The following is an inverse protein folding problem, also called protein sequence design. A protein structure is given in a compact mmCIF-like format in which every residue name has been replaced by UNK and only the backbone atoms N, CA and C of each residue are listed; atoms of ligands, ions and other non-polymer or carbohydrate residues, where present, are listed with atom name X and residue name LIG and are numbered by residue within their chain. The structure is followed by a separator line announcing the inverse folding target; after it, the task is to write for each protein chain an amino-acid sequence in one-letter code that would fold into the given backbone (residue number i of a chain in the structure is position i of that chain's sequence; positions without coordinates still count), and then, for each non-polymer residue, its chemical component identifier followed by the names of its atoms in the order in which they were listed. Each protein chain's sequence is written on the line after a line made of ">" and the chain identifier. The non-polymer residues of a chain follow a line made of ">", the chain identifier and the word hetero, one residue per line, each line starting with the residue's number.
data_IF_632118495060
#
_entry.id   IF_632118495060
#
_cell.length_a   1.000
_cell.length_b   1.000
_cell.length_c   1.000
_cell.angle_alpha   90.00
_cell.angle_beta   90.00
_cell.angle_gamma   90.00
#
_symmetry.space_group_name_H-M   'P 1'
#
loop_
_entity.id
_entity.type
_entity.pdbx_description
1 polymer ?
#
# COMPACT_ATOMS: atom_id res chain seq x y z
N UNK A 1 -35.31 -28.60 -12.97
CA UNK A 1 -34.67 -29.33 -13.55
C UNK A 1 -34.15 -28.82 -14.72
N UNK A 2 -32.48 -28.39 -15.14
CA UNK A 2 -32.17 -27.75 -16.27
C UNK A 2 -32.63 -28.33 -17.60
N UNK A 3 -33.21 -27.68 -18.61
CA UNK A 3 -33.27 -28.68 -20.06
C UNK A 3 -32.29 -28.58 -20.75
N UNK A 4 -32.54 -29.43 -20.96
CA UNK A 4 -30.79 -30.20 -21.82
C UNK A 4 -31.21 -29.84 -23.72
N UNK A 5 -30.63 -29.08 -23.75
CA UNK A 5 -30.49 -28.50 -25.79
C UNK A 5 -29.59 -28.85 -26.66
N UNK A 6 -29.75 -29.59 -27.56
CA UNK A 6 -28.56 -29.86 -28.52
C UNK A 6 -28.66 -28.45 -29.02
N UNK A 7 -27.22 -28.06 -29.67
CA UNK A 7 -27.14 -26.71 -30.47
C UNK A 7 -25.85 -26.99 -31.22
N UNK A 8 -26.77 -26.45 -32.34
CA UNK A 8 -25.67 -27.17 -33.53
C UNK A 8 -24.88 -25.35 -33.92
N UNK A 9 -23.43 -25.91 -34.12
CA UNK A 9 -22.52 -24.35 -34.18
C UNK A 9 -22.30 -24.56 -35.68
N UNK A 10 -22.46 -23.63 -36.53
CA UNK A 10 -22.41 -23.57 -37.68
C UNK A 10 -21.34 -21.92 -37.85
N UNK A 11 -21.56 -21.46 -36.99
CA UNK A 11 -20.32 -20.01 -37.10
C UNK A 11 -20.48 -19.77 -35.58
N UNK A 12 -19.19 -18.58 -35.84
CA UNK A 12 -18.53 -17.82 -34.45
C UNK A 12 -19.32 -17.12 -33.41
N UNK A 13 -20.56 -16.69 -34.65
CA UNK A 13 -21.66 -15.95 -33.87
C UNK A 13 -22.69 -16.93 -33.14
N UNK A 14 -23.23 -18.25 -33.21
CA UNK A 14 -24.31 -18.93 -32.51
C UNK A 14 -23.39 -19.74 -31.07
N UNK A 15 -22.00 -18.72 -31.07
CA UNK A 15 -21.46 -19.34 -29.18
C UNK A 15 -21.22 -18.17 -28.78
N UNK A 16 -21.68 -16.76 -28.98
CA UNK A 16 -22.41 -15.38 -27.93
C UNK A 16 -22.77 -16.02 -27.32
N UNK A 17 -24.19 -16.05 -27.59
CA UNK A 17 -24.82 -16.43 -26.99
C UNK A 17 -25.12 -17.64 -25.82
N UNK A 18 -24.25 -18.59 -25.92
CA UNK A 18 -23.59 -19.38 -25.42
C UNK A 18 -22.53 -19.45 -24.29
N UNK A 19 -21.89 -18.50 -24.25
CA UNK A 19 -21.75 -18.04 -23.46
C UNK A 19 -21.98 -16.85 -22.10
N UNK A 20 -23.60 -16.89 -22.00
CA UNK A 20 -24.57 -16.62 -20.67
C UNK A 20 -23.86 -17.62 -19.53
N UNK A 21 -24.15 -17.03 -18.54
CA UNK A 21 -23.60 -17.54 -17.02
C UNK A 21 -25.05 -18.70 -17.08
N UNK A 22 -26.27 -18.37 -17.46
CA UNK A 22 -27.18 -19.65 -17.38
C UNK A 22 -26.92 -20.86 -18.17
N UNK A 23 -26.28 -20.40 -19.28
CA UNK A 23 -25.97 -21.58 -20.39
C UNK A 23 -24.52 -22.38 -20.13
N UNK A 24 -24.92 -23.68 -20.21
CA UNK A 24 -23.66 -24.40 -18.98
C UNK A 24 -23.18 -25.26 -20.51
N UNK A 25 -22.37 -25.79 -20.62
CA UNK A 25 -21.95 -26.78 -21.56
C UNK A 25 -21.90 -27.81 -20.85
N UNK A 26 -23.05 -29.17 -21.67
CA UNK A 26 -23.05 -30.42 -20.75
C UNK A 26 -21.84 -31.58 -21.48
N UNK A 27 -21.39 -32.27 -20.70
CA UNK A 27 -21.91 -32.44 -19.46
C UNK A 27 -21.20 -31.29 -18.73
N UNK A 28 -21.89 -30.52 -17.54
CA UNK A 28 -22.05 -29.94 -16.59
C UNK A 28 -21.19 -30.93 -15.74
N UNK A 29 -19.55 -31.09 -15.83
CA UNK A 29 -18.93 -31.65 -14.53
C UNK A 29 -19.42 -30.91 -12.96
N UNK A 30 -20.18 -31.67 -12.10
CA UNK A 30 -20.99 -30.53 -11.38
C UNK A 30 -19.37 -30.35 -10.75
N UNK A 31 -19.09 -28.98 -10.18
CA UNK A 31 -18.02 -28.66 -8.95
C UNK A 31 -18.61 -29.72 -7.93
N UNK A 32 -17.12 -30.15 -8.14
CA UNK A 32 -17.18 -31.27 -7.05
C UNK A 32 -17.47 -30.72 -5.43
N UNK A 33 -18.02 -31.54 -4.88
CA UNK A 33 -18.85 -31.42 -3.08
C UNK A 33 -17.76 -30.83 -2.45
N UNK A 34 -18.24 -29.90 -1.60
CA UNK A 34 -16.79 -29.14 -0.54
C UNK A 34 -16.07 -30.18 0.21
N UNK A 35 -16.79 -31.32 0.81
CA UNK A 35 -15.89 -32.75 1.18
C UNK A 35 -14.87 -33.04 0.23
N UNK A 36 -14.97 -33.15 -1.39
CA UNK A 36 -13.67 -33.86 -2.37
C UNK A 36 -12.82 -32.56 -2.26
N UNK A 37 -13.23 -31.69 -2.46
CA UNK A 37 -12.26 -30.65 -2.58
C UNK A 37 -11.21 -30.62 -1.32
N UNK A 38 -11.85 -30.38 -0.74
CA UNK A 38 -11.27 -30.32 0.96
C UNK A 38 -10.16 -31.62 1.37
N UNK A 39 -10.32 -32.50 0.71
CA UNK A 39 -9.43 -33.44 1.10
C UNK A 39 -7.90 -33.06 -0.32
N UNK A 40 -8.39 -32.47 -1.18
CA UNK A 40 -7.57 -32.67 -2.41
C UNK A 40 -6.96 -31.23 -1.50
N UNK A 41 -7.56 -30.36 -0.86
CA UNK A 41 -6.56 -29.29 0.14
C UNK A 41 -5.76 -29.68 1.11
N UNK A 42 -6.45 -30.47 2.18
CA UNK A 42 -5.74 -31.46 3.02
C UNK A 42 -4.15 -31.76 2.49
N UNK A 43 -4.66 -32.53 1.33
CA UNK A 43 -3.70 -33.54 0.49
C UNK A 43 -2.35 -32.13 0.40
N UNK A 44 -2.81 -31.09 0.31
CA UNK A 44 -1.79 -30.76 -0.76
C UNK A 44 -0.77 -29.47 0.74
N UNK A 45 -1.30 -29.73 1.69
CA UNK A 45 -1.30 -28.89 2.88
C UNK A 45 -1.58 -27.44 2.65
N UNK A 46 -2.64 -27.21 1.41
CA UNK A 46 -3.39 -25.79 1.25
C UNK A 46 -3.53 -24.97 2.22
N UNK A 47 -4.34 -25.15 3.64
CA UNK A 47 -4.63 -24.58 4.46
C UNK A 47 -3.04 -24.24 5.39
N UNK A 48 -2.18 -24.84 5.26
CA UNK A 48 -1.51 -24.15 6.00
C UNK A 48 -0.19 -23.05 4.92
N UNK A 49 -0.42 -23.53 3.64
CA UNK A 49 -0.15 -22.20 2.91
C UNK A 49 -1.27 -21.14 3.14
N UNK A 50 -2.48 -20.89 3.46
CA UNK A 50 -3.09 -20.38 3.66
C UNK A 50 -3.03 -19.70 4.94
N UNK A 51 -2.84 -20.56 5.80
CA UNK A 51 -2.71 -20.25 7.44
C UNK A 51 -1.24 -18.91 6.92
N UNK A 52 -0.16 -19.77 6.57
CA UNK A 52 1.03 -19.33 6.30
C UNK A 52 1.13 -17.71 5.61
N UNK A 53 0.31 -17.51 4.64
CA UNK A 53 0.27 -16.29 3.64
C UNK A 53 -0.80 -15.60 5.05
N UNK A 54 -1.87 -15.53 5.91
CA UNK A 54 -2.40 -14.89 6.94
C UNK A 54 -1.21 -14.23 7.40
N UNK A 55 -0.38 -15.53 8.23
CA UNK A 55 0.87 -15.08 9.35
C UNK A 55 1.41 -14.00 8.84
N UNK A 56 2.18 -14.41 7.37
CA UNK A 56 2.97 -13.75 6.87
C UNK A 56 2.49 -12.52 5.59
N UNK A 57 1.11 -12.02 5.14
CA UNK A 57 0.63 -11.41 4.45
C UNK A 57 -0.05 -10.27 5.44
N UNK A 58 -0.26 -10.76 6.95
CA UNK A 58 -1.67 -8.90 7.51
C UNK A 58 -0.73 -8.07 7.17
N UNK A 59 -1.00 -7.05 6.44
CA UNK A 59 -0.33 -5.79 6.79
C UNK A 59 -0.02 -5.34 7.88
N UNK A 60 -0.98 -5.96 9.22
CA UNK A 60 -1.11 -4.98 10.40
C UNK A 60 0.19 -6.25 10.62
N UNK A 61 0.76 -7.00 10.10
CA UNK A 61 2.03 -7.57 10.92
C UNK A 61 3.28 -7.28 10.22
N UNK A 62 3.49 -6.62 9.04
CA UNK A 62 4.37 -6.00 8.49
C UNK A 62 5.78 -6.17 9.01
N UNK A 63 5.51 -5.25 10.26
CA UNK A 63 7.16 -4.74 11.08
C UNK A 63 7.57 -6.08 11.93
N UNK A 64 6.53 -6.89 11.98
CA UNK A 64 6.71 -8.38 12.78
C UNK A 64 7.68 -9.27 12.35
N UNK A 65 7.92 -9.26 11.01
CA UNK A 65 8.95 -10.03 10.19
C UNK A 65 10.14 -10.14 10.47
N UNK A 66 11.39 -10.97 10.43
CA UNK A 66 12.45 -10.66 10.03
C UNK A 66 13.31 -10.35 8.83
N UNK A 67 13.60 -9.19 8.38
CA UNK A 67 13.63 -8.64 7.15
C UNK A 67 14.78 -7.93 6.76
N UNK A 68 15.22 -7.51 5.58
CA UNK A 68 16.83 -7.09 5.38
C UNK A 68 17.09 -5.54 6.02
N UNK A 69 15.71 -4.73 6.27
CA UNK A 69 16.04 -3.27 7.21
C UNK A 69 15.10 -3.27 8.15
N UNK A 70 15.12 -4.48 9.14
CA UNK A 70 15.05 -4.35 10.47
C UNK A 70 15.55 -3.71 11.82
N UNK A 71 14.47 -2.76 12.11
CA UNK A 71 15.70 -1.72 12.80
C UNK A 71 15.91 -1.10 12.30
N UNK A 72 15.91 -0.51 11.17
CA UNK A 72 16.25 0.85 9.91
C UNK A 72 14.67 1.79 9.93
N UNK A 73 15.33 2.93 11.15
CA UNK A 73 13.69 4.17 10.76
C UNK A 73 14.46 4.93 9.51
N UNK A 74 13.40 5.27 8.72
CA UNK A 74 13.44 6.47 7.61
C UNK A 74 11.66 7.24 8.39
N UNK A 75 12.63 9.11 8.12
CA UNK A 75 11.89 10.22 7.79
C UNK A 75 11.66 10.36 5.98
N UNK A 76 9.98 10.58 5.80
CA UNK A 76 9.73 10.73 4.57
C UNK A 76 9.40 11.98 4.72
N UNK A 77 9.60 12.92 3.62
CA UNK A 77 8.53 13.93 3.67
C UNK A 77 9.19 14.70 1.56
N UNK A 78 7.64 14.69 1.58
CA UNK A 78 7.42 15.15 0.47
C UNK A 78 5.63 15.18 -0.03
N UNK A 79 4.95 16.18 -1.12
CA UNK A 79 3.84 16.16 -1.15
C UNK A 79 2.96 16.60 -2.42
N UNK A 80 2.36 15.91 -2.22
CA UNK A 80 1.46 15.52 -3.61
C UNK A 80 2.70 14.48 -5.00
N UNK A 81 3.74 14.28 -4.76
CA UNK A 81 4.29 13.17 -5.29
C UNK A 81 4.41 11.77 -4.74
N UNK A 82 4.83 11.09 -5.90
CA UNK A 82 4.66 9.83 -5.40
C UNK A 82 5.67 9.18 -5.30
N UNK A 83 7.07 9.82 -5.44
CA UNK A 83 8.54 8.72 -5.73
C UNK A 83 9.06 8.90 -4.19
N UNK A 84 8.97 9.64 -3.24
CA UNK A 84 8.89 9.39 -1.46
C UNK A 84 8.38 8.26 -1.11
N UNK A 85 7.04 7.96 -1.50
CA UNK A 85 6.01 7.40 -0.90
C UNK A 85 6.43 5.38 -1.59
N UNK A 86 6.14 5.74 -2.90
CA UNK A 86 6.90 4.58 -3.31
C UNK A 86 8.39 4.14 -2.77
N UNK A 87 8.96 5.01 -2.54
CA UNK A 87 10.37 4.34 -1.35
C UNK A 87 10.10 4.04 -0.31
N UNK A 88 9.60 4.96 0.17
CA UNK A 88 9.03 4.36 1.65
C UNK A 88 8.29 3.01 1.38
N UNK A 89 7.30 2.86 1.00
CA UNK A 89 6.53 1.14 0.75
C UNK A 89 7.58 0.69 0.99
N UNK A 90 8.58 0.34 -0.56
CA UNK A 90 9.78 -0.51 -0.70
C UNK A 90 10.39 -0.76 0.50
N UNK A 91 10.56 0.15 0.95
CA UNK A 91 11.77 -0.17 2.47
C UNK A 91 10.68 -0.18 3.54
N UNK A 92 9.18 -0.40 3.90
CA UNK A 92 8.46 -1.07 4.58
C UNK A 92 8.57 -2.36 4.64
N UNK A 93 8.20 -2.38 2.76
CA UNK A 93 8.57 -3.47 2.48
C UNK A 93 9.83 -4.37 3.06
N UNK A 94 10.32 -4.19 3.16
CA UNK A 94 11.96 -4.50 3.56
C UNK A 94 12.12 -4.34 4.93
N UNK A 95 11.39 -4.32 5.96
CA UNK A 95 11.47 -4.36 7.41
C UNK A 95 11.69 -3.05 7.51
N UNK A 96 11.51 -1.69 7.56
CA UNK A 96 11.83 -0.67 8.11
C UNK A 96 10.99 -0.11 8.18
N UNK A 97 11.03 0.58 9.80
CA UNK A 97 10.12 1.62 10.41
C UNK A 97 10.31 3.28 9.17
N UNK A 98 9.31 3.57 8.15
CA UNK A 98 9.20 4.63 7.82
C UNK A 98 7.86 5.86 7.99
N UNK A 99 8.54 6.72 8.46
CA UNK A 99 7.48 7.87 9.51
C UNK A 99 7.38 8.89 8.36
N UNK A 100 6.33 8.92 7.66
CA UNK A 100 5.96 10.27 6.91
C UNK A 100 5.29 11.36 7.13
N UNK A 101 6.10 12.65 6.68
CA UNK A 101 5.58 13.73 7.36
C UNK A 101 5.02 14.60 6.79
N UNK A 102 3.76 14.93 7.09
CA UNK A 102 2.68 15.43 6.57
C UNK A 102 1.62 17.11 6.75
N UNK A 103 1.66 17.72 6.14
CA UNK A 103 1.43 18.90 6.76
C UNK A 103 -0.02 18.76 7.60
N UNK A 104 0.04 19.59 8.51
CA UNK A 104 -1.32 19.09 9.57
C UNK A 104 -2.62 19.25 8.71
N UNK A 105 -3.15 19.62 7.39
CA UNK A 105 -4.46 19.60 6.67
C UNK A 105 -4.32 17.80 5.98
N UNK A 106 -3.07 17.65 6.17
CA UNK A 106 -2.48 16.18 5.63
C UNK A 106 -1.88 16.19 4.20
N UNK A 107 -1.76 15.05 3.54
CA UNK A 107 -0.97 14.86 1.68
C UNK A 107 -2.51 15.50 0.87
N UNK A 108 -2.38 16.37 0.06
CA UNK A 108 -3.28 16.36 -1.19
C UNK A 108 -3.55 15.59 -1.95
N UNK A 109 -2.59 14.45 -1.81
CA UNK A 109 -2.66 13.89 -2.50
C UNK A 109 -3.61 12.64 -2.15
N UNK A 110 -4.05 12.44 -0.76
CA UNK A 110 -5.54 12.19 -0.10
C UNK A 110 -6.56 12.06 -0.30
N UNK A 111 -6.74 12.82 -1.14
CA UNK A 111 -7.92 13.55 -1.96
C UNK A 111 -7.38 13.29 -3.47
N UNK A 112 -6.76 12.42 -3.89
CA UNK A 112 -6.70 12.06 -4.90
C UNK A 112 -7.76 10.99 -5.40
N UNK A 113 -8.36 11.08 -6.62
CA UNK A 113 -9.71 10.08 -7.00
C UNK A 113 -9.96 9.94 -8.53
N UNK A 114 -10.07 8.73 -9.24
CA UNK A 114 -10.36 8.36 -10.65
C UNK A 114 -11.08 9.50 -10.90
N UNK A 115 -10.74 10.22 -11.81
CA UNK A 115 -11.68 11.11 -12.28
C UNK A 115 -12.37 12.53 -11.67
N UNK A 116 -11.39 13.02 -10.70
CA UNK A 116 -12.10 13.65 -9.64
C UNK A 116 -12.94 13.05 -8.56
N UNK A 117 -13.64 11.93 -8.65
CA UNK A 117 -14.85 11.44 -8.48
C UNK A 117 -14.57 11.37 -6.77
N UNK A 118 -15.31 12.11 -5.83
CA UNK A 118 -15.41 11.57 -4.46
C UNK A 118 -15.93 10.29 -4.13
N UNK A 119 -16.88 9.74 -5.09
CA UNK A 119 -17.93 8.33 -4.23
C UNK A 119 -16.37 7.31 -4.60
N UNK A 120 -15.43 7.44 -5.67
CA UNK A 120 -14.34 6.40 -5.46
C UNK A 120 -13.53 6.56 -4.34
N UNK A 121 -13.52 7.43 -3.00
CA UNK A 121 -13.32 7.67 -2.16
C UNK A 121 -12.87 6.34 -1.20
N UNK A 122 -12.66 5.45 -0.72
CA UNK A 122 -12.22 4.72 0.54
C UNK A 122 -12.56 5.34 1.97
N UNK A 123 -13.50 4.59 2.88
CA UNK A 123 -13.78 4.81 3.95
C UNK A 123 -13.25 4.28 4.83
N UNK A 124 -12.23 5.10 5.60
CA UNK A 124 -11.81 4.17 7.13
C UNK A 124 -13.09 3.48 8.00
N UNK A 125 -12.17 2.00 8.10
CA UNK A 125 -13.55 1.64 8.98
C UNK A 125 -13.68 1.97 10.40
N UNK A 126 -12.57 2.56 10.74
CA UNK A 126 -12.29 2.95 12.12
C UNK A 126 -12.67 4.23 12.59
N UNK A 127 -12.00 5.46 11.61
CA UNK A 127 -11.95 7.04 11.83
C UNK A 127 -13.09 7.30 10.85
N UNK A 128 -13.97 6.53 10.03
CA UNK A 128 -14.93 6.90 8.48
C UNK A 128 -14.55 7.97 7.84
N UNK A 129 -12.89 8.76 8.01
CA UNK A 129 -12.40 9.09 7.56
C UNK A 129 -12.22 8.44 5.71
N UNK A 130 -12.26 9.81 4.90
CA UNK A 130 -12.06 9.03 3.19
C UNK A 130 -10.90 9.54 2.66
N UNK A 131 -10.16 8.93 1.91
CA UNK A 131 -9.14 8.77 1.38
C UNK A 131 -9.18 8.35 0.10
N UNK A 132 -8.12 8.65 -0.70
CA UNK A 132 -7.87 8.41 -2.13
C UNK A 132 -6.84 7.23 -2.27
N UNK A 133 -7.56 5.99 -3.31
CA UNK A 133 -7.08 4.71 -3.61
C UNK A 133 -5.26 5.31 -3.51
N UNK A 134 -4.89 6.15 -4.63
CA UNK A 134 -3.35 6.15 -4.90
C UNK A 134 -2.49 6.51 -3.41
N UNK A 135 -3.43 7.21 -2.72
CA UNK A 135 -2.72 7.77 -1.61
C UNK A 135 -2.56 6.02 -0.69
N UNK A 136 -3.51 5.45 -0.22
CA UNK A 136 -3.82 4.49 -0.02
C UNK A 136 -2.68 3.21 -0.38
N UNK A 137 -2.76 3.05 -1.58
CA UNK A 137 -2.10 2.82 -2.50
C UNK A 137 -0.30 2.52 -1.98
N UNK A 138 0.01 4.05 -2.32
CA UNK A 138 2.08 4.10 -1.81
C UNK A 138 1.96 4.02 -0.33
N UNK A 139 0.57 4.35 0.20
CA UNK A 139 1.03 4.36 1.80
C UNK A 139 1.68 3.20 2.57
N UNK A 140 1.44 2.48 1.92
CA UNK A 140 1.65 0.52 3.02
C UNK A 140 2.34 0.90 3.43
N UNK A 141 2.45 -0.03 4.99
CA UNK A 141 3.20 -0.24 6.06
C UNK A 141 4.35 1.36 6.05
N UNK A 142 3.33 2.10 5.95
CA UNK A 142 4.19 3.61 6.35
C UNK A 142 3.44 4.30 7.86
N UNK A 143 4.01 4.59 8.49
CA UNK A 143 3.58 5.78 9.32
C UNK A 143 2.94 6.93 8.97
N UNK A 144 2.26 7.58 9.53
CA UNK A 144 2.29 8.97 9.00
C UNK A 144 1.68 9.70 10.61
N UNK A 145 2.45 10.98 10.26
CA UNK A 145 2.29 11.86 11.12
C UNK A 145 2.42 13.45 10.58
N UNK A 146 1.59 14.34 10.72
CA UNK A 146 1.11 15.61 10.78
C UNK A 146 2.12 16.29 11.55
N UNK A 147 2.90 17.35 10.56
CA UNK A 147 3.92 18.47 11.22
C UNK A 147 3.77 19.85 10.34
N UNK A 148 3.84 20.97 11.08
CA UNK A 148 3.80 22.09 10.13
C UNK A 148 5.18 22.76 10.32
N UNK A 149 6.31 22.40 9.26
CA UNK A 149 7.77 22.86 8.59
C UNK A 149 7.98 23.89 8.73
N UNK A 150 6.59 25.01 8.36
CA UNK A 150 7.07 26.34 8.32
C UNK A 150 6.97 27.17 9.93
N UNK A 151 6.99 26.32 11.17
CA UNK A 151 7.06 27.02 12.43
C UNK A 151 8.17 26.47 12.66
N UNK A 152 9.01 27.05 14.03
CA UNK A 152 10.17 26.53 14.29
C UNK A 152 10.00 25.43 15.52
N UNK A 153 8.54 24.84 16.12
CA UNK A 153 8.67 24.05 16.82
C UNK A 153 8.57 23.01 15.87
N UNK A 154 8.06 23.18 14.62
CA UNK A 154 7.72 21.54 13.59
C UNK A 154 8.72 21.57 13.00
N UNK A 155 9.73 22.45 12.62
CA UNK A 155 11.33 21.84 12.28
C UNK A 155 12.15 21.52 14.29
N UNK A 156 11.81 22.15 14.71
CA UNK A 156 12.67 21.26 15.94
C UNK A 156 12.00 20.09 16.13
N UNK A 157 10.75 19.56 16.37
CA UNK A 157 10.21 18.57 16.36
C UNK A 157 10.62 17.41 15.00
N UNK A 158 10.57 18.12 14.04
CA UNK A 158 10.72 16.86 12.50
C UNK A 158 12.84 16.64 12.95
N UNK A 159 13.70 17.69 13.28
CA UNK A 159 14.73 17.65 13.53
C UNK A 159 15.03 16.31 14.99
N UNK A 160 14.45 16.60 15.93
CA UNK A 160 14.20 14.98 16.84
C UNK A 160 13.81 13.96 16.60
N UNK A 161 12.71 13.48 15.11
CA UNK A 161 12.62 12.72 14.59
C UNK A 161 13.60 12.30 13.60
N UNK A 162 14.42 12.83 12.96
CA UNK A 162 15.74 12.57 11.91
C UNK A 162 16.45 12.07 13.42
N UNK A 163 17.04 12.93 14.16
CA UNK A 163 17.87 12.16 15.25
C UNK A 163 17.53 10.96 15.72
N UNK A 164 16.11 10.28 15.24
CA UNK A 164 16.17 8.74 15.32
C UNK A 164 16.10 8.07 14.32
N UNK A 165 16.31 8.40 13.42
CA UNK A 165 16.08 7.95 12.07
C UNK A 165 17.69 7.86 11.45
N UNK A 166 17.58 6.60 10.78
CA UNK A 166 18.96 6.11 9.81
C UNK A 166 19.08 6.75 8.76
N UNK A 167 17.92 7.23 8.15
CA UNK A 167 17.94 8.19 6.49
C UNK A 167 16.36 9.16 6.16
N UNK A 168 16.97 10.15 5.88
CA UNK A 168 15.83 10.62 5.43
C UNK A 168 15.52 10.75 3.83
N UNK A 169 14.09 11.23 3.32
CA UNK A 169 13.92 10.86 1.76
C UNK A 169 13.32 12.06 2.07
N UNK A 170 13.62 12.68 0.81
CA UNK A 170 12.70 14.21 0.44
C UNK A 170 12.44 14.34 -0.95
N UNK A 171 11.27 14.20 -1.44
CA UNK A 171 10.46 15.13 -2.07
C UNK A 171 9.91 16.43 -2.88
N UNK A 172 10.65 17.24 -1.34
CA UNK A 172 10.47 18.43 -1.82
C UNK A 172 10.65 19.30 -2.42
N UNK A 173 10.30 20.56 -3.39
CA UNK A 173 10.63 21.05 -4.67
C UNK A 173 12.46 21.87 -3.74
N UNK A 174 13.40 21.59 -5.08
CA UNK A 174 14.62 21.38 -4.69
C UNK A 174 14.95 23.09 -3.98
N UNK A 175 15.60 22.76 -2.94
CA UNK A 175 16.42 23.98 -2.42
C UNK A 175 14.94 24.32 -0.84
N UNK A 176 14.13 23.97 -1.13
CA UNK A 176 12.99 24.34 0.13
C UNK A 176 13.50 23.95 1.46
N UNK A 177 14.08 22.54 1.76
CA UNK A 177 14.54 21.98 2.69
C UNK A 177 15.67 22.70 3.15
N UNK A 178 16.37 23.26 2.34
CA UNK A 178 17.62 23.93 2.65
C UNK A 178 17.24 25.13 3.22
N UNK A 179 16.49 25.96 2.69
CA UNK A 179 15.74 27.13 3.02
C UNK A 179 15.18 27.11 4.40
N UNK A 180 14.67 26.21 4.56
CA UNK A 180 13.85 26.04 5.71
C UNK A 180 15.37 25.91 7.30
N UNK A 181 16.15 25.03 7.21
CA UNK A 181 17.48 24.98 7.77
C UNK A 181 17.18 23.40 8.12
N UNK A 182 16.18 22.59 7.38
CA UNK A 182 15.88 20.90 7.11
C UNK A 182 16.75 20.44 6.08
N UNK A 183 17.55 20.77 4.75
CA UNK A 183 18.20 19.65 3.93
C UNK A 183 19.42 19.47 4.55
N UNK A 184 19.78 18.71 3.86
CA UNK A 184 21.17 17.85 4.23
C UNK A 184 22.49 18.44 4.14
N UNK A 185 22.71 19.91 4.07
CA UNK A 185 23.08 20.90 4.50
C UNK A 185 23.55 21.38 6.00
N UNK A 186 22.45 21.05 6.63
CA UNK A 186 22.20 21.82 7.80
C UNK A 186 22.11 20.05 8.75
N UNK A 187 21.27 19.11 8.17
CA UNK A 187 21.31 18.24 9.05
C UNK A 187 22.26 16.99 8.88
N UNK A 188 23.04 16.95 8.43
CA UNK A 188 24.60 15.79 8.03
C UNK A 188 25.50 16.57 9.51
N UNK A 189 25.07 17.98 9.65
CA UNK A 189 26.16 18.40 10.70
C UNK A 189 25.70 18.15 11.97
N UNK A 190 24.64 17.88 12.16
CA UNK A 190 24.12 17.28 13.52
C UNK A 190 23.96 15.86 13.40
N UNK A 191 23.66 15.24 12.18
CA UNK A 191 23.75 13.60 12.19
C UNK A 191 24.29 13.29 11.22
N UNK A 192 25.70 12.97 11.65
CA UNK A 192 26.92 12.77 10.11
C UNK A 192 26.58 11.41 9.47
N UNK A 193 25.71 10.49 10.58
CA UNK A 193 25.84 9.44 9.88
C UNK A 193 24.29 9.16 8.84
N UNK A 194 23.85 10.21 9.14
CA UNK A 194 22.34 10.04 8.62
C UNK A 194 22.50 10.13 7.00
N UNK A 195 21.58 8.69 6.47
CA UNK A 195 21.97 8.79 4.75
C UNK A 195 20.32 10.00 4.47
N UNK A 196 21.10 10.69 3.54
CA UNK A 196 19.71 11.82 2.85
C UNK A 196 19.68 11.39 1.75
N UNK A 197 18.37 11.06 0.91
CA UNK A 197 17.79 11.11 0.00
C UNK A 197 17.25 12.06 -1.18
N UNK A 198 17.39 12.77 -1.84
CA UNK A 198 16.57 13.97 -2.49
C UNK A 198 16.20 13.46 -4.05
#
# INVERSE_FOLDING_TARGET
>A
MAEKKDVEINSRADTIDLMHPDIRPWPVTPPPPPEEVAKVYARRKAEDFGKWCEDNLRYEYSFAKPEALQGFRFVCVGLWRMGHKFCGGLLCEAGAEVINIEPPEGDPARQLTPFGRKEYMLESKVTGEKCGLDFIHEMRGQRSVTLNLETEEGREIYRRLVGMADGVIDEMPAGYMDSIGLGYRHLHKEFPRLVYCN
#
